data_IF_573032293015
#
_entry.id   IF_573032293015
#
_cell.length_a   1.000
_cell.length_b   1.000
_cell.length_c   1.000
_cell.angle_alpha   90.00
_cell.angle_beta   90.00
_cell.angle_gamma   90.00
#
_symmetry.space_group_name_H-M   'P 1'
#
loop_
_entity.id
_entity.type
_entity.pdbx_description
1 polymer ?
#
# COMPACT_ATOMS: atom_id res chain seq x y z
N UNK A 1 -16.26 -12.62 10.25
CA UNK A 1 -14.78 -12.97 11.14
C UNK A 1 -14.40 -13.45 10.35
N UNK A 2 -14.35 -14.77 9.73
CA UNK A 2 -12.92 -15.50 9.09
C UNK A 2 -13.51 -16.32 8.04
N UNK A 3 -13.08 -16.51 6.78
CA UNK A 3 -12.90 -17.90 5.49
C UNK A 3 -11.41 -18.21 6.14
N UNK A 4 -11.19 -19.71 6.13
CA UNK A 4 -10.29 -20.17 5.32
C UNK A 4 -10.19 -21.06 4.04
N UNK A 5 -9.09 -20.91 3.42
CA UNK A 5 -8.54 -21.54 1.94
C UNK A 5 -8.59 -22.90 2.03
N UNK A 6 -9.45 -23.44 1.29
CA UNK A 6 -10.01 -25.00 1.60
C UNK A 6 -8.26 -26.38 1.14
N UNK A 7 -7.76 -25.37 0.57
CA UNK A 7 -6.39 -26.01 0.01
C UNK A 7 -5.17 -24.93 0.56
N UNK A 8 -5.01 -24.41 0.46
CA UNK A 8 -3.88 -23.37 1.10
C UNK A 8 -3.85 -23.02 2.26
N UNK A 9 -5.32 -23.13 3.52
CA UNK A 9 -5.04 -23.15 4.90
C UNK A 9 -5.03 -21.40 5.41
N UNK A 10 -5.13 -20.29 3.61
CA UNK A 10 -4.72 -19.23 4.22
C UNK A 10 -6.37 -18.65 4.81
N UNK A 11 -5.95 -17.62 5.26
CA UNK A 11 -6.99 -17.21 6.64
C UNK A 11 -7.84 -15.83 5.68
N UNK A 12 -8.82 -15.69 5.44
CA UNK A 12 -8.88 -14.05 5.08
C UNK A 12 -10.48 -13.10 6.51
N UNK A 13 -10.04 -12.18 6.61
CA UNK A 13 -11.04 -11.98 7.40
C UNK A 13 -11.81 -11.28 6.88
N UNK A 14 -13.26 -11.19 7.24
CA UNK A 14 -14.57 -11.05 6.52
C UNK A 14 -15.00 -9.42 7.65
N UNK A 15 -15.29 -9.60 8.66
CA UNK A 15 -15.55 -8.72 9.67
C UNK A 15 -14.99 -9.03 10.61
N UNK A 16 -15.39 -7.76 12.07
CA UNK A 16 -14.45 -7.58 13.55
C UNK A 16 -15.03 -8.53 14.37
N UNK A 17 -13.97 -8.94 14.88
CA UNK A 17 -14.48 -10.17 15.88
C UNK A 17 -13.61 -11.23 15.71
N UNK A 18 -13.74 -12.14 17.09
CA UNK A 18 -13.55 -13.51 16.93
C UNK A 18 -13.80 -14.30 16.66
N UNK A 19 -13.18 -15.51 16.10
CA UNK A 19 -13.18 -16.79 15.42
C UNK A 19 -12.06 -18.09 15.48
N UNK A 20 -12.74 -19.09 16.30
CA UNK A 20 -11.89 -20.47 16.08
C UNK A 20 -11.94 -21.29 15.34
N UNK A 21 -10.34 -21.35 14.55
CA UNK A 21 -10.53 -22.26 13.31
C UNK A 21 -9.70 -23.54 13.74
N UNK A 22 -10.12 -24.59 13.58
CA UNK A 22 -9.97 -25.86 14.18
C UNK A 22 -9.43 -26.97 13.04
N UNK A 23 -8.30 -27.38 13.40
CA UNK A 23 -7.88 -28.02 12.71
C UNK A 23 -8.28 -29.54 13.24
N UNK A 24 -8.36 -30.28 12.16
CA UNK A 24 -8.25 -31.97 12.45
C UNK A 24 -7.63 -32.95 11.85
N UNK A 25 -7.25 -34.14 12.04
CA UNK A 25 -6.52 -34.72 10.74
C UNK A 25 -6.77 -36.44 11.95
N UNK A 26 -7.76 -36.91 11.67
CA UNK A 26 -8.04 -38.14 12.16
C UNK A 26 -9.05 -37.47 13.33
N UNK A 27 -8.56 -38.02 14.66
CA UNK A 27 -9.07 -37.65 16.29
C UNK A 27 -8.63 -36.90 16.45
N UNK A 28 -7.18 -36.54 15.63
CA UNK A 28 -6.49 -35.51 16.46
C UNK A 28 -6.85 -34.28 15.82
N UNK A 29 -7.28 -33.45 16.93
CA UNK A 29 -8.06 -31.66 16.55
C UNK A 29 -6.96 -30.10 17.81
N UNK A 30 -6.72 -29.46 16.47
CA UNK A 30 -6.15 -28.66 17.11
C UNK A 30 -7.21 -27.01 17.25
N UNK A 31 -6.87 -26.05 17.96
CA UNK A 31 -8.03 -25.10 17.62
C UNK A 31 -7.05 -23.44 17.77
N UNK A 32 -6.87 -22.82 16.82
CA UNK A 32 -6.37 -21.30 16.64
C UNK A 32 -7.69 -20.40 17.40
N UNK A 33 -7.41 -19.48 18.17
CA UNK A 33 -8.23 -18.35 18.03
C UNK A 33 -7.74 -17.10 17.02
N UNK A 34 -8.81 -16.84 16.05
CA UNK A 34 -8.11 -15.68 15.42
C UNK A 34 -8.77 -14.47 15.50
N UNK A 35 -8.51 -13.28 16.13
CA UNK A 35 -9.09 -12.08 16.13
C UNK A 35 -8.48 -11.55 14.93
N UNK A 36 -10.02 -10.85 14.12
CA UNK A 36 -9.92 -10.20 12.92
C UNK A 36 -10.31 -8.69 13.95
N UNK A 37 -9.24 -7.55 13.21
CA UNK A 37 -9.69 -6.19 13.35
C UNK A 37 -9.76 -5.39 12.06
N UNK A 38 -10.31 -4.38 11.59
CA UNK A 38 -10.16 -3.21 10.73
C UNK A 38 -9.09 -2.69 10.63
N UNK A 39 -8.26 -2.69 10.19
CA UNK A 39 -7.16 -1.67 10.09
C UNK A 39 -7.64 -0.32 10.07
N UNK A 40 -7.39 0.45 11.19
CA UNK A 40 -7.28 1.70 11.27
C UNK A 40 -6.13 2.37 10.57
N UNK A 41 -6.12 3.89 9.85
CA UNK A 41 -5.74 4.25 8.96
C UNK A 41 -4.46 4.30 9.80
N UNK A 42 -2.53 3.87 8.95
CA UNK A 42 -1.99 3.80 10.45
C UNK A 42 -0.55 3.29 9.14
N UNK A 43 0.81 3.29 9.34
CA UNK A 43 1.58 2.83 8.72
C UNK A 43 2.35 1.84 10.29
N UNK A 44 2.33 0.79 8.82
CA UNK A 44 3.11 -0.25 10.05
C UNK A 44 4.98 -0.65 9.45
N UNK A 45 6.00 -0.45 10.45
CA UNK A 45 7.12 -0.70 9.28
C UNK A 45 7.49 -2.21 9.15
N UNK A 46 7.67 -1.65 7.72
CA UNK A 46 8.16 -3.40 7.12
C UNK A 46 9.76 -3.49 7.67
N UNK A 47 10.43 -3.32 7.58
CA UNK A 47 12.06 -3.14 8.31
C UNK A 47 12.05 -1.98 9.60
N UNK A 48 11.72 -1.98 10.92
CA UNK A 48 11.90 -0.92 11.20
C UNK A 48 13.23 0.02 12.11
N UNK A 49 14.35 -1.14 11.66
CA UNK A 49 15.52 -0.73 11.82
C UNK A 49 16.59 -0.61 11.04
N UNK A 50 15.87 -0.73 9.66
CA UNK A 50 17.03 -0.97 8.34
C UNK A 50 18.29 -1.14 8.00
N UNK A 51 18.45 -2.50 8.82
CA UNK A 51 19.79 -2.83 9.15
C UNK A 51 19.74 -3.20 7.77
N UNK A 52 21.26 -2.34 7.52
CA UNK A 52 22.04 -1.90 6.13
C UNK A 52 22.96 -3.50 5.93
N UNK A 53 22.89 -4.11 7.26
CA UNK A 53 23.85 -5.48 7.13
C UNK A 53 22.92 -6.67 6.65
N UNK A 54 20.97 -6.57 6.35
CA UNK A 54 20.68 -7.70 5.62
C UNK A 54 20.24 -6.98 4.08
N UNK A 55 20.77 -5.71 4.44
CA UNK A 55 20.16 -5.33 2.59
C UNK A 55 21.35 -5.81 1.61
N UNK A 56 21.05 -6.43 0.36
CA UNK A 56 21.95 -6.52 -0.68
C UNK A 56 22.03 -4.97 -1.23
N UNK A 57 23.20 -4.30 -1.46
CA UNK A 57 23.20 -2.81 -2.07
C UNK A 57 23.86 -3.94 -3.65
N UNK A 58 23.48 -3.35 -4.94
CA UNK A 58 24.22 -3.19 -6.20
C UNK A 58 23.91 -1.85 -6.81
N UNK A 59 24.71 -1.73 -7.65
CA UNK A 59 24.85 -0.21 -8.29
C UNK A 59 25.28 -0.73 -9.97
N UNK A 60 25.06 0.42 -10.75
CA UNK A 60 25.93 0.44 -11.78
C UNK A 60 25.51 2.32 -12.27
N UNK A 61 26.83 2.70 -12.92
CA UNK A 61 27.05 3.98 -13.37
C UNK A 61 27.16 5.38 -12.62
N UNK A 62 27.40 4.56 -11.05
CA UNK A 62 28.08 5.71 -9.98
C UNK A 62 29.43 4.91 -9.68
N UNK A 63 30.77 6.10 -8.85
CA UNK A 63 32.05 5.12 -8.24
C UNK A 63 31.97 5.51 -6.87
N UNK A 64 32.53 4.57 -5.87
CA UNK A 64 32.72 5.05 -4.77
C UNK A 64 31.34 4.86 -4.03
N UNK A 65 30.71 4.03 -4.59
CA UNK A 65 29.17 3.79 -3.46
C UNK A 65 29.21 3.25 -2.24
N UNK A 66 28.94 3.82 -1.18
CA UNK A 66 28.68 3.47 0.20
C UNK A 66 27.31 3.60 0.78
N UNK A 67 27.35 3.05 1.58
CA UNK A 67 26.11 2.86 2.36
C UNK A 67 26.62 2.68 4.02
N UNK A 68 25.61 3.60 5.10
CA UNK A 68 26.05 3.59 6.06
C UNK A 68 24.82 3.84 6.86
N UNK A 69 24.87 3.49 7.87
CA UNK A 69 23.40 3.64 8.67
C UNK A 69 23.80 4.93 9.36
N UNK A 70 22.05 5.56 9.61
CA UNK A 70 22.17 7.08 9.96
C UNK A 70 21.19 6.92 10.38
N UNK A 71 21.12 6.99 12.45
CA UNK A 71 20.05 6.87 12.92
C UNK A 71 19.17 5.88 12.65
N UNK A 72 17.87 6.03 12.10
CA UNK A 72 16.27 4.50 11.76
C UNK A 72 16.89 5.05 10.13
N UNK A 73 17.84 5.15 9.47
CA UNK A 73 18.21 5.00 8.40
C UNK A 73 19.43 4.65 7.80
N UNK A 74 19.06 4.48 6.45
CA UNK A 74 20.54 4.41 5.73
C UNK A 74 20.82 5.47 4.58
N UNK A 75 22.03 6.21 4.42
CA UNK A 75 23.00 7.05 3.85
C UNK A 75 23.30 6.54 2.76
N UNK A 76 22.70 6.75 1.66
CA UNK A 76 23.60 6.22 0.39
C UNK A 76 24.65 7.11 -0.14
N UNK A 77 25.86 6.90 -0.09
CA UNK A 77 27.01 8.09 -0.87
C UNK A 77 27.26 7.33 -2.52
N UNK A 78 27.27 8.85 -3.21
CA UNK A 78 28.23 8.01 -4.34
C UNK A 78 28.64 9.20 -5.34
N UNK A 79 30.05 8.45 -6.15
CA UNK A 79 30.24 9.87 -6.98
C UNK A 79 29.90 9.85 -8.33
N UNK A 80 29.08 10.99 -8.80
CA UNK A 80 29.21 10.97 -10.19
C UNK A 80 30.05 10.45 -11.11
N UNK A 81 29.76 10.08 -12.47
CA UNK A 81 30.81 9.62 -13.71
C UNK A 81 30.14 10.14 -14.47
N UNK A 82 31.34 10.80 -15.30
CA UNK A 82 31.05 11.18 -16.70
C UNK A 82 29.70 10.41 -17.50
N UNK A 83 29.21 11.29 -18.07
CA UNK A 83 27.69 10.81 -18.79
C UNK A 83 27.16 9.40 -18.45
N UNK A 84 27.27 8.91 -17.29
CA UNK A 84 26.14 8.07 -16.29
C UNK A 84 24.74 8.45 -16.00
N UNK A 85 23.83 7.84 -15.91
CA UNK A 85 22.41 8.14 -15.03
C UNK A 85 23.30 6.81 -13.81
N UNK A 86 23.33 7.01 -13.05
CA UNK A 86 23.82 5.99 -11.82
C UNK A 86 22.15 5.34 -11.85
N UNK A 87 22.27 4.30 -10.93
CA UNK A 87 21.46 3.51 -11.00
C UNK A 87 21.66 2.82 -8.86
N UNK A 88 20.76 2.77 -8.14
CA UNK A 88 20.96 2.14 -7.11
C UNK A 88 19.73 0.80 -6.79
N UNK A 89 20.02 -0.61 -6.76
CA UNK A 89 19.11 -1.28 -6.20
C UNK A 89 19.50 -2.16 -5.05
N UNK A 90 18.50 -1.92 -4.17
CA UNK A 90 18.59 -2.61 -2.58
C UNK A 90 17.84 -3.75 -2.78
N UNK A 91 17.95 -4.45 -2.35
CA UNK A 91 17.40 -6.22 -2.51
C UNK A 91 17.51 -6.67 -0.92
N UNK A 92 16.38 -7.23 -0.85
CA UNK A 92 15.67 -7.49 0.59
C UNK A 92 14.25 -7.97 0.53
N UNK A 93 13.97 -9.09 0.71
CA UNK A 93 12.97 -10.15 0.17
C UNK A 93 11.43 -9.64 1.34
N UNK A 94 10.45 -9.19 1.24
CA UNK A 94 9.67 -9.24 2.79
C UNK A 94 8.01 -9.79 2.05
N UNK A 95 7.69 -10.47 2.62
CA UNK A 95 6.36 -11.13 2.04
C UNK A 95 4.91 -10.37 3.25
N UNK A 96 3.95 -9.86 2.27
CA UNK A 96 2.85 -9.12 2.22
C UNK A 96 1.97 -10.43 2.55
N UNK A 97 1.22 -10.19 3.40
CA UNK A 97 -0.28 -11.42 3.87
C UNK A 97 -1.22 -10.38 3.71
N UNK A 98 -1.01 -9.21 3.17
CA UNK A 98 -2.04 -8.34 2.85
C UNK A 98 -1.80 -7.39 2.09
N UNK A 99 -2.59 -6.43 0.75
CA UNK A 99 -2.15 -5.89 0.10
C UNK A 99 -2.46 -4.38 0.68
N UNK A 100 -1.67 -3.55 1.40
CA UNK A 100 -1.27 -2.57 1.81
C UNK A 100 -1.96 -1.47 0.80
N UNK A 101 -2.76 -0.24 1.34
CA UNK A 101 -3.20 0.69 0.51
C UNK A 101 -2.03 1.28 -0.54
N UNK A 102 -0.58 1.56 0.24
CA UNK A 102 0.40 1.85 -0.26
C UNK A 102 1.82 1.57 0.46
N UNK A 103 2.91 1.48 -0.25
CA UNK A 103 4.11 1.40 0.59
C UNK A 103 5.02 3.05 0.84
N UNK A 104 4.76 3.06 2.32
CA UNK A 104 5.71 4.27 2.32
C UNK A 104 7.50 4.32 2.67
N UNK A 105 7.52 5.25 1.97
CA UNK A 105 8.98 5.53 2.20
C UNK A 105 9.35 7.21 2.90
N UNK A 106 10.50 7.40 3.50
CA UNK A 106 10.58 8.71 4.28
C UNK A 106 12.34 8.58 3.08
N UNK A 107 12.35 9.63 2.05
CA UNK A 107 13.22 10.07 1.39
C UNK A 107 13.61 11.39 1.52
N UNK A 108 15.23 11.70 1.99
CA UNK A 108 16.01 12.80 1.75
C UNK A 108 16.69 12.62 0.43
N UNK A 109 16.67 13.05 -0.92
CA UNK A 109 17.19 12.92 -2.05
C UNK A 109 18.83 13.69 -1.89
N UNK A 110 19.10 14.49 -0.94
CA UNK A 110 20.34 15.14 -0.86
C UNK A 110 20.26 16.40 -2.03
N UNK A 111 21.38 15.80 -2.97
CA UNK A 111 21.12 16.99 -4.21
C UNK A 111 20.98 15.95 -5.19
N UNK A 112 20.77 14.60 -4.86
CA UNK A 112 21.32 13.57 -6.23
C UNK A 112 19.92 13.60 -7.06
N UNK A 113 20.02 13.87 -8.33
CA UNK A 113 19.24 14.13 -9.05
C UNK A 113 18.36 12.74 -9.61
N UNK A 114 17.42 12.23 -8.86
CA UNK A 114 16.65 10.86 -9.07
C UNK A 114 15.65 11.30 -9.82
N UNK A 115 14.97 10.41 -10.40
CA UNK A 115 14.49 10.07 -11.51
C UNK A 115 13.02 9.81 -11.04
N UNK A 116 13.36 8.30 -10.71
CA UNK A 116 12.26 7.40 -10.21
C UNK A 116 12.50 6.65 -9.46
N UNK A 117 11.64 5.76 -8.48
CA UNK A 117 11.57 4.13 -7.87
C UNK A 117 11.51 3.81 -8.78
N UNK A 118 11.61 2.16 -8.56
CA UNK A 118 11.27 0.91 -8.98
C UNK A 118 11.11 0.29 -7.91
N UNK A 119 10.12 -0.46 -7.80
CA UNK A 119 9.81 -1.67 -6.74
C UNK A 119 9.42 -2.99 -7.63
N UNK A 120 10.42 -3.90 -6.68
CA UNK A 120 10.59 -5.53 -7.62
C UNK A 120 9.41 -6.27 -6.95
N UNK A 121 8.12 -7.04 -7.22
CA UNK A 121 7.21 -7.04 -6.41
C UNK A 121 6.75 -8.58 -7.30
N UNK A 122 6.27 -9.30 -6.35
CA UNK A 122 5.44 -10.61 -7.28
C UNK A 122 4.91 -11.30 -6.27
N UNK A 123 3.40 -11.36 -6.76
CA UNK A 123 2.44 -12.38 -6.38
C UNK A 123 2.47 -13.81 -6.04
N UNK A 124 2.37 -14.55 -5.27
CA UNK A 124 2.61 -15.81 -5.31
C UNK A 124 2.58 -17.24 -6.14
N UNK A 125 3.00 -17.78 -6.96
CA UNK A 125 3.15 -18.47 -7.95
C UNK A 125 3.44 -17.30 -9.23
N UNK A 126 3.35 -15.81 -9.25
CA UNK A 126 3.62 -15.68 -10.47
C UNK A 126 5.06 -14.48 -10.56
N UNK A 127 5.81 -14.52 -12.20
CA UNK A 127 6.85 -13.92 -12.15
C UNK A 127 6.86 -12.39 -11.52
N UNK A 128 8.34 -11.64 -11.29
CA UNK A 128 8.56 -10.87 -10.60
C UNK A 128 8.30 -9.32 -11.43
N UNK A 129 7.32 -8.67 -11.26
CA UNK A 129 7.13 -7.63 -11.52
C UNK A 129 7.81 -6.29 -11.26
N UNK A 130 7.96 -4.92 -11.86
CA UNK A 130 8.76 -3.58 -11.61
C UNK A 130 7.21 -2.83 -11.76
N UNK A 131 7.30 -2.21 -10.43
CA UNK A 131 6.46 -0.86 -10.48
C UNK A 131 7.25 -0.31 -10.69
N UNK A 132 6.79 0.92 -11.38
CA UNK A 132 8.28 2.33 -11.61
C UNK A 132 6.71 3.61 -11.39
N UNK A 133 7.61 4.47 -10.58
CA UNK A 133 6.96 5.52 -9.63
C UNK A 133 7.95 6.76 -10.00
N UNK A 134 7.40 7.89 -10.74
CA UNK A 134 8.00 9.09 -11.35
C UNK A 134 8.21 9.93 -9.77
N UNK A 135 9.19 10.21 -9.69
CA UNK A 135 9.25 11.49 -8.84
C UNK A 135 9.75 12.73 -9.27
N UNK A 136 8.47 13.26 -9.26
CA UNK A 136 8.82 14.91 -9.61
C UNK A 136 8.42 15.54 -8.54
N UNK A 137 9.31 16.85 -8.58
CA UNK A 137 9.38 17.99 -7.86
C UNK A 137 9.95 17.81 -6.40
N UNK A 138 10.68 16.82 -6.37
CA UNK A 138 11.75 16.48 -5.16
C UNK A 138 12.61 17.83 -4.74
N UNK A 139 12.64 17.99 -3.72
CA UNK A 139 13.64 19.19 -3.40
C UNK A 139 14.65 18.90 -2.95
N UNK A 140 15.94 19.67 -3.35
CA UNK A 140 17.36 19.10 -2.95
C UNK A 140 17.28 19.37 -1.21
N UNK A 141 17.73 18.60 -0.64
CA UNK A 141 17.91 18.34 1.00
C UNK A 141 16.52 18.53 1.69
N UNK A 142 15.68 18.17 1.30
CA UNK A 142 14.02 18.21 1.60
C UNK A 142 13.67 17.03 1.71
N UNK A 143 13.77 16.43 3.00
CA UNK A 143 13.17 14.78 3.47
C UNK A 143 11.29 15.16 2.99
N UNK A 144 10.98 13.88 2.64
CA UNK A 144 9.49 13.87 2.06
C UNK A 144 9.06 12.63 2.40
N UNK A 145 7.93 12.30 2.70
CA UNK A 145 7.33 11.01 2.92
C UNK A 145 6.77 10.86 1.24
N UNK A 146 6.85 9.18 0.95
CA UNK A 146 6.43 9.00 -0.54
C UNK A 146 5.16 8.27 -0.19
N UNK A 147 4.42 7.51 -0.64
CA UNK A 147 3.48 6.83 -0.82
C UNK A 147 3.30 6.35 -2.04
N UNK A 148 3.85 4.95 -2.51
CA UNK A 148 3.39 4.46 -3.70
C UNK A 148 2.26 3.18 -3.67
N UNK A 149 1.44 3.86 -4.69
CA UNK A 149 0.13 3.03 -4.46
C UNK A 149 0.82 1.74 -4.81
N UNK A 150 -0.11 0.47 -4.87
CA UNK A 150 -0.43 -0.71 -4.63
C UNK A 150 -1.61 -1.62 -5.20
N UNK A 151 -2.54 -0.63 -5.63
CA UNK A 151 -3.53 -1.26 -6.09
C UNK A 151 -3.75 -2.00 -7.30
N UNK A 152 -2.43 -2.10 -8.13
CA UNK A 152 -2.17 -2.58 -9.34
C UNK A 152 -1.39 -3.56 -9.26
N UNK A 153 -0.88 -3.87 -8.57
CA UNK A 153 0.19 -4.73 -7.68
C UNK A 153 -0.56 -6.34 -8.21
N UNK A 154 -1.68 -6.62 -7.89
CA UNK A 154 -2.27 -7.92 -8.06
C UNK A 154 -3.59 -7.85 -7.92
N UNK A 155 -4.77 -8.81 -7.74
CA UNK A 155 -6.54 -8.67 -7.30
C UNK A 155 -5.91 -8.89 -6.27
N UNK A 156 -6.13 -8.09 -5.62
CA UNK A 156 -6.45 -8.40 -3.61
C UNK A 156 -7.35 -8.96 -2.99
N UNK A 157 -8.29 -9.95 -3.81
CA UNK A 157 -9.67 -10.64 -3.45
C UNK A 157 -9.13 -12.36 -3.89
N UNK A 158 -7.95 -12.29 -4.68
CA UNK A 158 -7.59 -13.44 -4.76
C UNK A 158 -6.47 -14.23 -3.86
N UNK A 159 -7.01 -14.80 -2.77
CA UNK A 159 -6.06 -15.99 -2.16
C UNK A 159 -5.12 -16.31 -2.72
N UNK A 160 -5.02 -16.79 -3.99
CA UNK A 160 -4.05 -17.49 -4.31
C UNK A 160 -2.64 -16.66 -4.37
N UNK A 161 -3.07 -15.54 -4.96
CA UNK A 161 -1.78 -14.45 -4.52
C UNK A 161 -0.94 -14.34 -4.09
N UNK A 162 -0.97 -14.19 -2.70
CA UNK A 162 -0.58 -14.47 -1.12
C UNK A 162 0.17 -15.54 -0.74
N UNK A 163 1.46 -15.25 -0.18
CA UNK A 163 2.13 -13.48 0.15
C UNK A 163 2.16 -13.33 -1.11
N UNK A 164 2.43 -11.49 -1.11
CA UNK A 164 2.62 -10.84 -2.40
C UNK A 164 4.20 -10.90 -1.84
N UNK A 165 5.20 -11.03 -2.40
CA UNK A 165 6.89 -10.65 -2.13
C UNK A 165 7.62 -9.50 -2.56
N UNK A 166 7.47 -8.42 -1.92
CA UNK A 166 8.45 -6.98 -2.28
C UNK A 166 9.62 -7.80 -2.20
N UNK A 167 10.92 -7.15 -3.29
CA UNK A 167 12.22 -8.03 -2.95
C UNK A 167 12.92 -7.06 -3.10
N UNK A 168 12.59 -5.92 -3.64
CA UNK A 168 13.98 -4.67 -4.21
C UNK A 168 13.01 -3.28 -4.56
N UNK A 169 13.88 -2.73 -3.97
CA UNK A 169 13.66 -0.86 -4.14
C UNK A 169 15.26 -0.67 -5.15
N UNK A 170 14.53 0.61 -5.96
CA UNK A 170 15.74 1.26 -7.15
C UNK A 170 15.65 2.16 -6.84
N UNK A 171 16.70 2.88 -6.70
CA UNK A 171 16.91 4.33 -7.56
C UNK A 171 17.07 4.73 -8.77
N UNK A 172 16.73 5.04 -9.52
CA UNK A 172 17.12 5.81 -10.79
C UNK A 172 17.41 7.03 -11.18
N UNK A 173 18.62 7.34 -11.55
CA UNK A 173 19.05 8.84 -11.11
C UNK A 173 19.14 9.47 -12.48
N UNK A 174 18.73 10.88 -12.96
CA UNK A 174 18.97 11.53 -13.81
C UNK A 174 20.92 11.10 -14.27
N UNK A 175 21.43 11.92 -15.47
CA UNK A 175 22.42 11.83 -15.50
C UNK A 175 23.52 13.10 -14.36
N UNK A 176 24.38 12.53 -13.62
CA UNK A 176 25.12 13.24 -11.89
C UNK A 176 26.30 14.13 -13.00
N UNK A 177 26.34 14.90 -12.10
CA UNK A 177 27.68 15.46 -12.40
C UNK A 177 28.97 14.82 -12.55
N UNK A 178 30.00 14.47 -12.98
CA UNK A 178 31.19 14.24 -12.99
C UNK A 178 32.23 14.56 -11.69
N UNK A 179 32.37 13.74 -10.91
CA UNK A 179 33.27 13.74 -9.46
C UNK A 179 32.64 14.45 -8.34
N UNK A 180 31.23 14.86 -8.45
CA UNK A 180 30.46 15.59 -7.37
C UNK A 180 30.04 14.71 -6.34
N UNK A 181 29.89 14.59 -5.45
CA UNK A 181 29.79 13.49 -4.47
C UNK A 181 28.20 13.73 -3.80
N UNK A 182 27.65 12.70 -4.25
CA UNK A 182 25.87 12.98 -3.73
C UNK A 182 25.26 11.82 -2.03
N UNK A 183 24.34 12.13 -1.87
CA UNK A 183 23.75 12.09 -0.46
C UNK A 183 22.12 11.43 -0.92
N UNK A 184 22.19 10.29 -0.46
CA UNK A 184 20.59 9.93 -0.31
C UNK A 184 20.16 9.44 0.80
N UNK A 185 19.50 9.60 1.47
CA UNK A 185 18.85 9.27 3.04
C UNK A 185 17.57 8.42 2.83
N UNK A 186 17.33 7.14 3.11
CA UNK A 186 16.34 6.22 3.39
C UNK A 186 16.23 5.92 4.74
N UNK A 187 14.85 6.25 4.82
CA UNK A 187 13.72 6.20 6.25
C UNK A 187 12.91 5.74 6.01
N UNK A 188 12.27 4.90 7.27
CA UNK A 188 10.62 4.54 7.44
C UNK A 188 10.15 4.14 6.59
N UNK A 189 10.79 2.38 6.17
CA UNK A 189 10.19 1.27 5.62
C UNK A 189 9.09 1.17 6.08
N UNK A 190 7.40 1.05 5.31
CA UNK A 190 6.46 0.91 5.97
C UNK A 190 5.49 0.44 5.24
N UNK A 191 4.29 -0.17 5.31
CA UNK A 191 3.17 -0.11 4.63
C UNK A 191 2.06 0.72 5.34
N UNK A 192 1.05 1.10 4.46
CA UNK A 192 0.06 2.25 4.74
C UNK A 192 -0.92 1.48 4.29
N UNK A 193 -1.59 1.29 5.73
CA UNK A 193 -3.48 1.10 5.49
C UNK A 193 -4.33 1.94 5.84
N UNK A 194 -5.33 2.85 4.86
CA UNK A 194 -6.26 3.67 5.55
C UNK A 194 -6.90 2.76 6.21
N UNK A 195 -7.62 3.72 7.06
CA UNK A 195 -9.03 3.32 7.41
C UNK A 195 -9.76 3.02 6.32
N UNK A 196 -10.44 1.83 6.99
CA UNK A 196 -11.64 1.17 6.20
C UNK A 196 -12.31 1.87 6.43
N UNK A 197 -12.79 3.22 5.68
CA UNK A 197 -14.20 3.68 5.27
C UNK A 197 -14.99 2.48 5.91
N UNK A 198 -15.74 2.62 6.76
CA UNK A 198 -16.98 1.64 7.46
C UNK A 198 -17.92 1.84 5.82
N UNK A 199 -18.63 1.66 5.80
CA UNK A 199 -19.48 1.41 4.72
C UNK A 199 -20.98 2.46 6.08
N UNK A 200 -20.54 3.96 5.62
CA UNK A 200 -21.46 4.46 6.32
C UNK A 200 -23.01 4.42 6.95
N UNK A 201 -23.11 4.39 8.03
CA UNK A 201 -24.87 3.65 8.26
C UNK A 201 -25.86 4.03 7.21
N UNK A 202 -26.68 3.03 6.66
CA UNK A 202 -27.50 3.38 5.47
C UNK A 202 -28.10 5.21 4.85
N UNK A 203 -27.31 5.64 4.18
CA UNK A 203 -27.43 6.79 3.69
C UNK A 203 -25.87 8.00 3.94
N UNK A 204 -24.79 7.34 4.92
CA UNK A 204 -23.47 8.27 4.61
C UNK A 204 -22.91 7.21 3.44
N UNK A 205 -22.96 7.83 2.14
CA UNK A 205 -22.53 7.83 1.18
C UNK A 205 -21.07 8.17 0.85
N UNK A 206 -20.95 9.35 1.39
CA UNK A 206 -19.76 10.08 0.69
C UNK A 206 -18.35 9.38 2.38
N UNK A 207 -18.96 8.89 3.44
CA UNK A 207 -18.28 8.19 4.69
C UNK A 207 -17.79 9.76 5.55
N UNK A 208 -18.40 10.56 5.24
CA UNK A 208 -18.08 11.84 6.06
C UNK A 208 -18.52 11.92 7.80
N UNK A 209 -19.59 10.52 8.16
CA UNK A 209 -20.00 9.99 9.18
C UNK A 209 -21.49 11.40 9.56
N UNK A 210 -22.15 11.98 8.26
CA UNK A 210 -23.11 12.73 8.50
C UNK A 210 -24.27 12.11 7.52
N UNK A 211 -25.52 11.73 8.19
CA UNK A 211 -26.59 11.60 6.76
C UNK A 211 -27.13 12.87 6.47
N UNK A 212 -26.48 13.72 5.09
CA UNK A 212 -27.04 14.89 4.53
C UNK A 212 -27.26 14.87 3.18
N UNK A 213 -26.71 16.50 3.08
CA UNK A 213 -27.39 16.81 1.35
C UNK A 213 -26.10 16.24 0.48
N UNK A 214 -25.13 16.20 1.21
CA UNK A 214 -23.50 15.57 0.84
C UNK A 214 -23.86 14.30 -0.28
N UNK A 215 -24.37 13.22 0.62
CA UNK A 215 -25.09 11.62 0.50
C UNK A 215 -25.51 11.69 -0.52
N UNK A 216 -26.61 12.80 -0.78
CA UNK A 216 -27.76 12.91 -2.19
C UNK A 216 -26.54 13.33 -3.10
N UNK A 217 -25.95 14.13 -3.26
CA UNK A 217 -24.82 14.67 -4.33
C UNK A 217 -23.97 13.16 -4.72
N UNK A 218 -23.47 12.91 -3.76
CA UNK A 218 -22.87 11.71 -3.98
C UNK A 218 -23.09 10.74 -4.61
N UNK A 219 -24.68 10.14 -4.47
CA UNK A 219 -25.23 9.09 -4.52
C UNK A 219 -25.91 9.59 -6.32
N UNK A 220 -25.94 10.69 -6.38
CA UNK A 220 -26.32 10.73 -7.76
C UNK A 220 -24.99 10.64 -8.96
N UNK A 221 -23.79 10.97 -8.19
CA UNK A 221 -22.55 11.37 -8.75
C UNK A 221 -22.17 9.32 -9.02
N UNK A 222 -22.83 8.78 -8.26
CA UNK A 222 -22.45 7.40 -8.68
C UNK A 222 -23.37 6.95 -9.67
N UNK A 223 -25.24 7.40 -9.53
CA UNK A 223 -25.69 6.71 -11.01
C UNK A 223 -25.47 7.23 -12.26
N UNK A 224 -24.59 8.69 -12.02
CA UNK A 224 -24.00 9.06 -12.97
C UNK A 224 -22.88 8.67 -13.59
N UNK A 225 -21.92 8.05 -13.07
CA UNK A 225 -20.92 7.41 -13.35
C UNK A 225 -19.89 8.54 -13.09
N UNK A 226 -20.00 9.59 -12.48
CA UNK A 226 -19.10 10.32 -12.02
C UNK A 226 -18.17 9.96 -11.15
N UNK A 227 -18.91 9.59 -9.87
CA UNK A 227 -17.81 9.02 -8.73
C UNK A 227 -17.95 7.59 -8.61
N UNK A 228 -16.91 6.79 -7.94
CA UNK A 228 -17.08 5.39 -7.69
C UNK A 228 -17.53 4.99 -6.10
N UNK A 229 -18.69 4.80 -6.01
CA UNK A 229 -18.83 4.55 -4.28
C UNK A 229 -19.91 3.07 -4.66
N UNK A 230 -19.31 2.32 -3.08
CA UNK A 230 -20.57 0.82 -3.50
C UNK A 230 -21.43 0.50 -3.74
N UNK A 231 -21.89 -0.61 -4.62
CA UNK A 231 -23.58 -0.52 -4.72
C UNK A 231 -24.31 -0.40 -3.15
N UNK A 232 -23.21 -1.49 -2.60
CA UNK A 232 -23.93 -1.90 -0.97
C UNK A 232 -24.16 -0.38 -0.01
N UNK A 233 -23.27 0.35 -0.23
CA UNK A 233 -23.70 1.60 0.25
C UNK A 233 -24.88 2.39 -0.29
N UNK A 234 -25.01 2.72 -1.62
CA UNK A 234 -25.52 3.11 -2.89
C UNK A 234 -27.06 2.77 -2.69
N UNK A 235 -27.69 1.41 -2.41
CA UNK A 235 -29.00 0.64 -2.33
C UNK A 235 -29.42 0.83 -1.28
N UNK A 236 -30.25 2.17 -0.80
CA UNK A 236 -30.86 3.01 0.43
C UNK A 236 -31.78 1.72 0.73
N UNK A 237 -32.59 1.55 -0.86
CA UNK A 237 -34.18 1.16 -0.58
C UNK A 237 -33.95 -0.65 -0.47
N UNK A 238 -32.68 -1.38 -0.42
CA UNK A 238 -32.15 -2.43 -0.67
C UNK A 238 -32.91 -3.34 -1.59
N UNK A 239 -33.47 -2.61 -2.90
CA UNK A 239 -34.08 -4.02 -4.26
C UNK A 239 -32.81 -4.06 -4.96
N UNK A 240 -31.59 -4.26 -4.76
CA UNK A 240 -30.77 -4.78 -5.86
C UNK A 240 -29.93 -3.80 -6.51
N UNK A 241 -30.88 -2.78 -6.69
CA UNK A 241 -30.03 -1.93 -8.05
C UNK A 241 -30.06 -0.17 -7.73
N UNK A 242 -28.92 0.16 -8.09
CA UNK A 242 -29.03 1.71 -7.38
C UNK A 242 -29.13 3.03 -8.56
N UNK A 243 -30.47 3.31 -7.99
CA UNK A 243 -30.68 4.31 -9.04
C UNK A 243 -31.57 5.65 -8.24
N UNK A 244 -32.29 6.07 -9.18
CA UNK A 244 -33.39 7.44 -8.40
C UNK A 244 -34.14 7.16 -7.66
N UNK A 245 -34.57 5.85 -7.07
CA UNK A 245 -35.02 5.36 -5.95
C UNK A 245 -34.43 5.54 -4.90
N UNK A 246 -33.42 5.02 -4.83
CA UNK A 246 -32.42 5.15 -3.85
C UNK A 246 -32.23 7.26 -3.30
N UNK A 247 -31.90 7.56 -4.41
CA UNK A 247 -31.88 9.55 -4.03
C UNK A 247 -33.43 9.69 -3.25
N UNK A 248 -34.09 9.14 -3.40
CA UNK A 248 -35.87 9.19 -2.82
C UNK A 248 -35.59 8.97 -1.43
N UNK A 249 -34.97 7.54 -1.21
CA UNK A 249 -35.16 7.23 -0.10
C UNK A 249 -34.38 7.54 0.60
N UNK A 250 -33.05 8.17 0.06
CA UNK A 250 -32.34 8.93 1.07
C UNK A 250 -32.85 10.08 1.64
N UNK A 251 -33.13 10.87 0.84
CA UNK A 251 -33.73 12.43 1.29
C UNK A 251 -34.90 12.09 1.95
N UNK A 252 -35.13 11.06 2.33
CA UNK A 252 -36.51 10.67 3.06
C UNK A 252 -35.93 10.16 4.63
N UNK A 253 -34.13 9.64 4.74
CA UNK A 253 -34.03 9.40 5.39
C UNK A 253 -33.54 11.05 5.98
N UNK A 254 -33.21 11.79 5.44
CA UNK A 254 -32.55 12.73 5.50
C UNK A 254 -33.23 13.67 6.45
N UNK A 255 -35.05 13.67 6.15
CA UNK A 255 -35.75 14.61 6.56
C UNK A 255 -36.92 13.84 7.94
N UNK A 256 -36.21 13.14 8.03
CA UNK A 256 -36.98 11.85 8.93
C UNK A 256 -35.74 12.12 10.27
N UNK A 257 -34.51 11.98 9.98
CA UNK A 257 -33.61 12.31 11.20
C UNK A 257 -33.67 13.87 11.64
#
# INVERSE_FOLDING_TARGET
VVTVGANTGILKGLKDGEALVIGTLGEVRDTLTVTVERPTAHVMPIDPNLDIATWKLSQTGGKNVKATAVGSGIDYEYTGAAGRAPKIVLTKSFRLWSLPDAIRITLNPGEAPIKNLVLGVRANGENMTYQTIELAGLQPNKEVDIDLPTASWTDADNMGNYPITLNSIQFNMNTSKTGQQYHIVFKNFGTVYNAVKEAGATGDINGDGAINSSDVTALINKILGLAEYTDAACDINGDGVVNVSDVTALIDIILKS
#
